data_IF_425987846672
#
_entry.id   IF_425987846672
#
_cell.length_a   1.000
_cell.length_b   1.000
_cell.length_c   1.000
_cell.angle_alpha   90.00
_cell.angle_beta   90.00
_cell.angle_gamma   90.00
#
_symmetry.space_group_name_H-M   'P 1'
#
loop_
_entity.id
_entity.type
_entity.pdbx_description
1 polymer ?
#
# COMPACT_ATOMS: atom_id res chain seq x y z
N UNK A 1 -24.69 12.66 -24.98
CA UNK A 1 -24.50 11.58 -26.59
C UNK A 1 -23.51 10.71 -25.31
N UNK A 2 -23.60 8.88 -25.11
CA UNK A 2 -23.02 7.95 -25.07
C UNK A 2 -21.88 8.24 -25.51
N UNK A 3 -20.02 8.24 -25.07
CA UNK A 3 -18.99 8.54 -25.80
C UNK A 3 -19.07 6.70 -25.89
N UNK A 4 -18.65 6.59 -27.63
CA UNK A 4 -18.25 4.84 -28.10
C UNK A 4 -17.20 4.43 -27.65
N UNK A 5 -17.13 3.52 -27.12
CA UNK A 5 -16.20 2.68 -26.13
C UNK A 5 -15.09 2.44 -27.24
N UNK A 6 -13.90 3.04 -27.48
CA UNK A 6 -12.96 2.53 -28.81
C UNK A 6 -12.01 1.50 -28.38
N UNK A 7 -11.29 1.11 -28.93
CA UNK A 7 -9.81 0.24 -28.91
C UNK A 7 -9.11 1.28 -28.25
N UNK A 8 -9.23 1.78 -28.62
CA UNK A 8 -7.73 3.25 -27.85
C UNK A 8 -8.40 3.50 -26.63
N UNK A 9 -9.38 3.88 -26.32
CA UNK A 9 -9.82 4.09 -24.87
C UNK A 9 -9.49 3.05 -23.78
N UNK A 10 -10.14 1.68 -24.48
CA UNK A 10 -9.54 0.59 -23.82
C UNK A 10 -8.01 0.42 -23.30
N UNK A 11 -7.35 0.49 -24.62
CA UNK A 11 -5.69 0.58 -24.42
C UNK A 11 -5.33 1.61 -23.71
N UNK A 12 -5.65 2.60 -23.36
CA UNK A 12 -5.49 4.06 -22.64
C UNK A 12 -5.94 3.41 -21.19
N UNK A 13 -6.81 2.82 -21.12
CA UNK A 13 -7.18 2.52 -19.57
C UNK A 13 -6.41 1.09 -19.24
N UNK A 14 -5.61 0.66 -19.56
CA UNK A 14 -5.14 -0.24 -19.42
C UNK A 14 -5.33 -1.72 -19.34
N UNK A 15 -6.22 -1.88 -20.09
CA UNK A 15 -7.07 -2.68 -20.50
C UNK A 15 -6.89 -3.44 -21.43
N UNK A 16 -6.98 -5.11 -21.52
CA UNK A 16 -6.37 -5.80 -22.37
C UNK A 16 -7.73 -6.24 -22.90
N UNK A 17 -7.64 -6.79 -24.37
CA UNK A 17 -8.79 -7.01 -25.45
C UNK A 17 -9.86 -8.35 -24.23
N UNK A 18 -9.11 -9.10 -23.57
CA UNK A 18 -9.61 -10.09 -22.57
C UNK A 18 -10.24 -9.64 -21.25
N UNK A 19 -9.75 -8.99 -21.17
CA UNK A 19 -10.27 -8.15 -20.11
C UNK A 19 -11.74 -7.27 -20.14
N UNK A 20 -11.68 -6.46 -21.32
CA UNK A 20 -12.65 -5.21 -21.94
C UNK A 20 -13.69 -6.48 -22.44
N UNK A 21 -13.09 -7.80 -23.06
CA UNK A 21 -14.49 -8.66 -23.32
C UNK A 21 -15.50 -9.34 -21.71
N UNK A 22 -14.62 -9.59 -20.87
CA UNK A 22 -14.85 -9.93 -19.57
C UNK A 22 -15.77 -9.61 -18.86
N UNK A 23 -15.04 -7.86 -18.92
CA UNK A 23 -16.60 -6.74 -18.43
C UNK A 23 -17.22 -6.89 -19.24
N UNK A 24 -18.02 -6.66 -20.74
CA UNK A 24 -19.04 -7.03 -21.67
C UNK A 24 -20.27 -8.22 -20.56
N UNK A 25 -19.03 -9.32 -20.30
CA UNK A 25 -19.84 -10.38 -19.83
C UNK A 25 -20.20 -10.42 -18.88
N UNK A 26 -19.79 -9.69 -17.58
CA UNK A 26 -20.07 -9.37 -16.88
C UNK A 26 -21.40 -8.19 -16.50
N UNK A 27 -21.28 -7.34 -17.06
CA UNK A 27 -22.47 -6.25 -17.07
C UNK A 27 -23.76 -6.91 -18.26
N UNK A 28 -23.06 -7.78 -18.87
CA UNK A 28 -24.39 -7.87 -19.97
C UNK A 28 -24.73 -7.10 -20.85
N UNK A 29 -23.58 -5.96 -21.15
CA UNK A 29 -23.35 -4.59 -22.31
C UNK A 29 -22.43 -4.08 -21.96
N UNK A 30 -21.79 -3.45 -23.18
CA UNK A 30 -20.80 -2.53 -23.40
C UNK A 30 -21.05 -1.21 -21.77
N UNK A 31 -19.30 -1.72 -21.19
CA UNK A 31 -19.44 -0.26 -20.06
C UNK A 31 -19.72 0.73 -20.30
N UNK A 32 -19.77 1.93 -19.62
CA UNK A 32 -20.02 3.51 -20.33
C UNK A 32 -18.60 3.75 -19.81
N UNK A 33 -18.12 5.30 -20.34
CA UNK A 33 -16.92 5.48 -19.37
C UNK A 33 -16.32 5.24 -17.97
N UNK A 34 -17.21 5.85 -17.66
CA UNK A 34 -17.27 5.48 -15.69
C UNK A 34 -16.74 4.64 -15.52
N UNK A 35 -17.60 3.17 -15.66
CA UNK A 35 -17.62 1.98 -15.47
C UNK A 35 -16.57 0.99 -15.95
N UNK A 36 -15.64 1.82 -16.97
CA UNK A 36 -14.74 1.08 -18.06
C UNK A 36 -13.31 2.03 -16.70
N UNK A 37 -13.55 3.45 -16.30
CA UNK A 37 -12.55 3.73 -15.27
C UNK A 37 -12.89 3.10 -13.65
N UNK A 38 -14.05 2.39 -13.62
CA UNK A 38 -13.69 1.69 -12.10
C UNK A 38 -13.16 0.31 -12.53
N UNK A 39 -13.38 0.39 -13.82
CA UNK A 39 -13.07 -1.41 -13.95
C UNK A 39 -11.29 -1.61 -13.74
N UNK A 40 -10.94 -0.55 -14.96
CA UNK A 40 -9.28 -0.28 -15.10
C UNK A 40 -8.33 -0.19 -13.82
N UNK A 41 -8.92 0.69 -12.89
CA UNK A 41 -8.58 0.67 -11.81
C UNK A 41 -8.33 -0.91 -10.82
N UNK A 42 -9.72 -0.63 -10.30
CA UNK A 42 -9.92 -1.81 -9.72
C UNK A 42 -9.56 -3.25 -10.34
N UNK A 43 -8.68 -3.91 -11.45
CA UNK A 43 -8.39 -4.74 -11.75
C UNK A 43 -6.91 -4.32 -12.66
N UNK A 44 -6.43 -3.06 -12.27
CA UNK A 44 -4.51 -2.83 -11.94
C UNK A 44 -3.98 -4.26 -11.11
N UNK A 45 -3.03 -4.22 -11.30
CA UNK A 45 -1.88 -5.20 -10.51
C UNK A 45 -1.87 -4.65 -9.24
N UNK A 46 -1.96 -3.32 -8.76
CA UNK A 46 -2.09 -2.77 -7.70
C UNK A 46 -3.05 -3.48 -6.81
N UNK A 47 -4.23 -3.29 -7.22
CA UNK A 47 -5.60 -3.84 -6.51
C UNK A 47 -6.18 -4.84 -6.38
N UNK A 48 -5.82 -5.45 -7.93
CA UNK A 48 -6.10 -6.76 -7.89
C UNK A 48 -5.01 -7.81 -7.53
N UNK A 49 -3.83 -7.91 -7.23
CA UNK A 49 -2.52 -8.95 -7.14
C UNK A 49 -2.44 -9.66 -8.40
N UNK A 50 -2.92 -9.57 -9.86
CA UNK A 50 -3.27 -10.43 -10.44
C UNK A 50 -2.25 -11.29 -10.63
N UNK A 51 -1.18 -11.15 -10.78
CA UNK A 51 0.35 -11.69 -10.66
C UNK A 51 0.66 -12.64 -9.78
N UNK A 52 0.70 -11.52 -8.57
CA UNK A 52 1.37 -12.17 -7.07
C UNK A 52 0.55 -13.04 -6.52
N UNK A 53 -0.73 -13.23 -6.23
CA UNK A 53 -2.08 -13.49 -5.64
C UNK A 53 -1.83 -15.43 -5.73
N UNK A 54 -1.21 -15.59 -6.43
CA UNK A 54 -1.42 -17.15 -7.26
C UNK A 54 -0.05 -17.71 -6.09
N UNK A 55 0.87 -17.25 -5.99
CA UNK A 55 2.30 -16.91 -5.25
C UNK A 55 2.20 -16.90 -3.48
N UNK A 56 1.38 -15.56 -3.02
CA UNK A 56 0.60 -15.51 -1.87
C UNK A 56 0.50 -16.48 -1.53
N UNK A 57 -1.05 -17.14 -1.70
CA UNK A 57 -1.38 -18.27 -1.38
C UNK A 57 -0.78 -19.43 -0.50
N UNK A 58 0.08 -19.50 -1.42
CA UNK A 58 1.18 -20.71 -0.30
C UNK A 58 1.70 -20.08 0.62
N UNK A 59 1.58 -19.18 1.12
CA UNK A 59 2.61 -18.77 2.25
C UNK A 59 1.52 -19.48 3.80
N UNK A 60 2.29 -19.81 4.76
CA UNK A 60 1.12 -20.42 5.57
C UNK A 60 0.88 -19.01 6.65
N UNK A 61 -0.82 -19.34 6.92
CA UNK A 61 -1.31 -18.48 7.67
C UNK A 61 -1.66 -18.42 8.52
N UNK A 62 -1.74 -20.27 9.36
CA UNK A 62 -2.71 -20.00 10.78
C UNK A 62 -1.22 -20.44 11.46
N UNK A 63 -1.62 -19.69 13.00
CA UNK A 63 -0.69 -19.93 14.15
C UNK A 63 -2.11 -19.28 15.15
N UNK A 64 -1.14 -20.02 16.53
CA UNK A 64 -2.05 -19.90 17.34
C UNK A 64 -2.19 -18.13 18.44
N UNK A 65 -0.99 -17.96 17.46
CA UNK A 65 -1.67 -15.88 18.21
C UNK A 65 -2.55 -15.44 17.23
N UNK A 66 -2.61 -16.19 15.82
CA UNK A 66 -2.90 -15.50 15.03
C UNK A 66 -4.31 -15.36 14.97
N UNK A 67 -5.01 -13.87 15.07
CA UNK A 67 -6.48 -13.29 15.21
C UNK A 67 -6.96 -13.35 14.07
N UNK A 68 -6.20 -12.33 13.29
CA UNK A 68 -6.20 -12.11 11.99
C UNK A 68 -5.83 -11.98 10.83
N UNK A 69 -5.37 -13.46 10.02
CA UNK A 69 -4.71 -13.45 9.14
C UNK A 69 -4.96 -11.99 7.85
N UNK A 70 -4.53 -12.65 6.51
CA UNK A 70 -4.85 -12.06 5.30
C UNK A 70 -6.44 -11.63 4.41
N UNK A 71 -6.90 -10.48 4.54
CA UNK A 71 -8.55 -10.65 3.86
C UNK A 71 -8.97 -8.82 4.28
N UNK A 72 -8.05 -8.78 5.77
CA UNK A 72 -8.54 -7.42 6.20
C UNK A 72 -7.85 -6.50 6.17
N UNK A 73 -7.61 -5.17 5.96
CA UNK A 73 -7.10 -4.08 6.18
C UNK A 73 -5.39 -4.30 6.85
N UNK A 74 -4.93 -5.40 8.11
CA UNK A 74 -4.38 -5.41 8.30
C UNK A 74 -4.12 -6.63 9.18
N UNK A 75 -3.51 -7.16 9.26
CA UNK A 75 -3.07 -8.47 10.35
C UNK A 75 -3.03 -8.42 11.55
N UNK A 76 -4.05 -9.42 12.46
CA UNK A 76 -3.83 -9.19 13.75
C UNK A 76 -3.50 -10.52 15.02
N UNK A 77 -2.37 -10.42 15.83
CA UNK A 77 -1.86 -11.21 16.39
C UNK A 77 -2.49 -10.93 18.21
N UNK A 78 -2.53 -11.97 18.90
CA UNK A 78 -2.77 -12.36 20.25
C UNK A 78 -1.46 -11.72 20.96
N UNK A 79 -0.93 -11.09 22.30
CA UNK A 79 -0.21 -10.68 22.77
C UNK A 79 -0.29 -11.30 23.96
N UNK A 80 -1.51 -11.84 24.70
CA UNK A 80 -1.54 -12.10 25.83
C UNK A 80 -2.60 -10.88 26.63
N UNK A 81 -2.87 -11.31 27.54
CA UNK A 81 -3.03 -10.16 28.85
C UNK A 81 -4.42 -9.70 28.66
N UNK A 82 -4.95 -10.27 27.69
CA UNK A 82 -6.44 -9.39 26.88
C UNK A 82 -5.34 -8.59 25.74
N UNK A 83 -4.59 -8.37 25.55
CA UNK A 83 -3.73 -7.65 24.58
C UNK A 83 -3.61 -7.82 23.21
N UNK A 84 -4.42 -7.46 21.93
CA UNK A 84 -3.65 -7.90 20.35
C UNK A 84 -3.19 -6.02 19.67
N UNK A 85 -2.27 -6.82 18.88
CA UNK A 85 -1.53 -5.84 18.52
C UNK A 85 -1.81 -5.90 16.46
N UNK A 86 -2.47 -5.02 15.98
CA UNK A 86 -2.97 -4.92 14.62
C UNK A 86 -1.17 -4.35 14.09
N UNK A 87 -1.08 -4.62 12.82
CA UNK A 87 0.49 -4.59 12.16
C UNK A 87 -0.07 -4.81 10.47
N UNK A 88 0.76 -4.12 9.69
CA UNK A 88 0.70 -3.97 8.26
C UNK A 88 1.77 -3.07 7.88
N UNK A 89 2.25 -3.56 6.66
CA UNK A 89 3.39 -2.76 5.52
C UNK A 89 2.78 -2.70 4.41
N UNK A 90 3.19 -1.08 4.12
CA UNK A 90 2.66 -0.38 2.73
C UNK A 90 4.25 -0.13 1.90
N UNK A 91 3.38 0.13 0.74
CA UNK A 91 4.46 0.80 -0.02
C UNK A 91 4.25 1.88 -1.01
N UNK A 92 5.00 3.31 -1.22
CA UNK A 92 4.81 4.29 -1.52
C UNK A 92 5.89 4.51 -3.12
N UNK A 93 6.33 3.63 -3.59
CA UNK A 93 7.56 3.94 -4.28
C UNK A 93 7.43 4.96 -5.29
N UNK A 94 6.51 4.77 -6.43
CA UNK A 94 6.34 5.26 -7.12
C UNK A 94 6.26 6.84 -7.16
N UNK A 95 4.93 6.92 -6.52
CA UNK A 95 5.00 8.48 -5.95
C UNK A 95 6.43 8.80 -5.43
N UNK A 96 6.67 8.55 -4.44
CA UNK A 96 8.08 9.22 -3.70
C UNK A 96 9.02 9.41 -4.25
N UNK A 97 9.12 8.72 -5.83
CA UNK A 97 9.82 8.54 -6.90
C UNK A 97 9.83 10.49 -7.83
N UNK A 98 8.89 10.15 -8.02
CA UNK A 98 8.25 11.67 -8.75
C UNK A 98 8.29 12.66 -7.45
N UNK A 99 7.65 12.48 -6.58
CA UNK A 99 7.85 13.64 -5.58
C UNK A 99 7.48 13.29 -4.11
N UNK A 100 9.34 12.90 -3.69
CA UNK A 100 9.19 12.29 -2.61
C UNK A 100 9.24 12.60 -1.01
N UNK A 101 8.21 14.25 -1.13
CA UNK A 101 8.10 14.64 0.49
C UNK A 101 6.46 14.05 0.59
N UNK A 102 5.63 14.70 -0.21
CA UNK A 102 4.26 13.55 -0.33
C UNK A 102 3.61 12.28 -0.52
N UNK A 103 4.75 11.98 -1.49
CA UNK A 103 5.20 10.51 -1.60
C UNK A 103 5.09 9.76 -0.25
N UNK A 104 6.20 10.16 0.58
CA UNK A 104 6.35 9.54 1.52
C UNK A 104 5.27 9.64 2.57
N UNK A 105 5.33 10.95 2.79
CA UNK A 105 4.02 11.33 4.03
C UNK A 105 2.43 10.87 4.07
N UNK A 106 2.06 10.92 2.27
CA UNK A 106 0.77 10.37 2.39
C UNK A 106 0.88 8.60 2.59
N UNK A 107 2.04 7.61 2.39
CA UNK A 107 2.56 6.47 2.57
C UNK A 107 2.41 6.37 4.03
N UNK A 108 2.68 6.88 4.76
CA UNK A 108 2.63 6.95 6.29
C UNK A 108 1.35 7.21 6.56
N UNK A 109 0.70 8.29 5.96
CA UNK A 109 -0.82 8.03 6.80
C UNK A 109 -1.59 7.02 6.05
N UNK A 110 -1.46 6.60 4.95
CA UNK A 110 -2.29 5.32 4.30
C UNK A 110 -2.19 4.30 5.52
N UNK A 111 -0.94 3.36 5.73
CA UNK A 111 -0.94 2.68 6.13
C UNK A 111 -1.14 2.58 8.24
N UNK A 112 -1.24 3.86 8.62
CA UNK A 112 -2.24 4.49 10.07
C UNK A 112 -2.98 4.26 9.77
N UNK A 113 -4.01 4.80 8.68
CA UNK A 113 -5.34 4.29 8.34
C UNK A 113 -5.69 2.97 8.58
N UNK A 114 -4.90 1.96 7.77
CA UNK A 114 -5.22 0.68 8.02
C UNK A 114 -5.22 0.10 9.03
N UNK A 115 -4.34 0.37 10.29
CA UNK A 115 -4.17 0.51 11.77
C UNK A 115 -5.50 0.57 12.55
N UNK A 116 -5.75 2.00 12.39
CA UNK A 116 -7.11 2.46 13.25
C UNK A 116 -8.20 2.05 12.57
N UNK A 117 -8.52 1.66 11.36
CA UNK A 117 -9.96 0.98 10.80
C UNK A 117 -9.60 -0.34 11.60
N UNK A 118 -8.68 -0.94 11.95
CA UNK A 118 -9.32 -1.86 12.67
C UNK A 118 -9.56 -2.04 14.09
N UNK A 119 -9.83 -0.89 14.57
CA UNK A 119 -10.47 -0.61 16.01
C UNK A 119 -8.52 -0.16 16.80
N UNK A 120 -7.54 -0.94 15.83
CA UNK A 120 -5.98 -0.61 17.35
C UNK A 120 -5.85 1.02 17.13
N UNK A 121 -5.10 1.44 18.38
CA UNK A 121 -4.95 3.10 18.46
C UNK A 121 -3.11 3.00 17.85
N UNK A 122 -2.81 3.27 16.81
CA UNK A 122 -1.34 3.28 16.24
C UNK A 122 -0.82 3.74 17.36
N UNK A 123 0.29 3.34 17.26
CA UNK A 123 1.95 3.67 18.44
C UNK A 123 3.06 3.31 17.84
N UNK A 124 3.56 2.98 16.82
CA UNK A 124 4.58 2.79 16.01
C UNK A 124 4.79 3.09 14.63
N UNK A 125 5.45 3.51 13.99
CA UNK A 125 5.54 3.54 12.81
C UNK A 125 7.75 2.84 12.37
N UNK A 126 7.72 1.92 11.48
CA UNK A 126 8.76 1.67 10.89
C UNK A 126 8.46 1.96 9.38
N UNK A 127 9.93 2.20 9.09
CA UNK A 127 10.46 2.32 7.52
C UNK A 127 11.24 1.24 6.92
N UNK A 128 11.22 0.97 6.09
CA UNK A 128 11.83 0.33 5.18
C UNK A 128 12.49 1.19 3.70
N UNK A 129 13.53 1.87 3.82
CA UNK A 129 13.66 2.47 2.62
C UNK A 129 14.92 1.71 1.92
N UNK A 130 15.22 2.10 0.22
CA UNK A 130 15.99 2.43 -0.67
C UNK A 130 16.44 3.15 -1.36
N UNK A 131 17.30 3.66 -1.39
CA UNK A 131 18.06 4.60 -2.61
C UNK A 131 19.13 4.30 -3.40
N UNK A 132 19.69 5.05 -4.12
CA UNK A 132 20.65 5.13 -4.73
C UNK A 132 21.86 5.33 -4.23
N UNK A 133 23.17 5.27 -4.08
CA UNK A 133 24.05 5.81 -3.49
C UNK A 133 23.98 7.58 -3.50
N UNK A 134 24.79 7.87 -2.27
CA UNK A 134 24.57 8.75 -1.94
C UNK A 134 25.74 10.09 -2.57
N UNK A 135 26.52 9.74 -2.83
CA UNK A 135 27.64 10.68 -4.27
C UNK A 135 26.89 11.73 -5.21
N UNK A 136 25.29 11.06 -5.82
CA UNK A 136 24.60 11.64 -6.37
C UNK A 136 23.84 12.68 -5.82
N UNK A 137 23.15 13.39 -6.83
CA UNK A 137 22.71 14.88 -6.68
C UNK A 137 21.44 14.36 -5.87
N UNK A 138 20.57 13.64 -6.94
CA UNK A 138 19.25 13.12 -6.79
C UNK A 138 18.95 12.34 -5.77
N UNK A 139 19.43 11.25 -5.57
CA UNK A 139 19.81 10.50 -4.58
C UNK A 139 19.28 10.98 -3.06
N UNK A 140 20.63 11.81 -2.97
CA UNK A 140 20.83 12.84 -1.57
C UNK A 140 18.94 13.54 -1.83
N UNK A 141 18.93 13.84 -2.81
CA UNK A 141 17.69 15.07 -2.29
C UNK A 141 16.22 13.76 -2.60
N UNK A 142 15.98 12.37 -2.81
CA UNK A 142 15.16 11.33 -2.75
C UNK A 142 15.16 11.35 -1.14
N UNK A 143 16.22 10.74 -0.66
CA UNK A 143 16.28 10.64 0.85
C UNK A 143 16.46 11.61 1.49
N UNK A 144 16.55 12.54 1.69
CA UNK A 144 16.03 13.88 2.33
C UNK A 144 14.45 14.02 2.80
N UNK A 145 13.88 14.41 1.37
CA UNK A 145 12.65 14.83 1.32
C UNK A 145 11.96 13.15 1.83
N UNK A 146 12.43 12.30 1.88
CA UNK A 146 11.30 11.31 1.92
C UNK A 146 11.22 11.01 3.64
N UNK A 147 12.49 10.94 3.60
CA UNK A 147 12.68 10.95 5.57
C UNK A 147 11.59 12.97 6.06
N UNK A 148 11.83 13.67 5.51
CA UNK A 148 11.05 14.65 5.77
C UNK A 148 9.88 14.20 5.94
N UNK A 149 9.10 13.72 4.35
CA UNK A 149 7.83 13.45 4.68
C UNK A 149 7.00 12.39 5.51
N UNK A 150 7.72 11.59 5.95
CA UNK A 150 7.50 10.63 7.49
C UNK A 150 7.43 11.47 8.40
N UNK A 151 8.85 12.24 8.41
CA UNK A 151 8.35 12.59 9.92
C UNK A 151 7.42 13.83 10.34
N UNK A 152 6.95 14.60 8.97
CA UNK A 152 6.10 15.38 8.67
C UNK A 152 4.72 14.60 9.27
N UNK A 153 4.54 13.41 8.47
CA UNK A 153 3.44 12.92 8.77
C UNK A 153 3.21 12.41 10.16
N UNK A 154 4.70 11.72 10.64
CA UNK A 154 4.44 10.83 11.64
C UNK A 154 4.23 11.42 13.39
N UNK A 155 5.02 12.91 13.07
CA UNK A 155 4.86 13.82 14.15
C UNK A 155 3.83 14.53 14.33
N UNK A 156 2.96 15.00 13.40
CA UNK A 156 2.16 15.55 13.18
C UNK A 156 0.32 14.40 13.58
N UNK A 157 0.70 13.72 13.46
CA UNK A 157 -0.20 12.64 13.82
C UNK A 157 -0.01 12.29 15.12
N UNK A 158 1.29 11.99 15.37
CA UNK A 158 1.47 11.74 17.32
C UNK A 158 2.13 10.51 17.37
N UNK A 159 2.48 9.93 16.27
CA UNK A 159 3.36 8.17 16.26
C UNK A 159 4.32 8.30 15.52
N UNK A 160 5.14 7.91 16.60
CA UNK A 160 6.89 8.11 16.35
C UNK A 160 7.44 6.52 15.54
N UNK A 161 8.24 6.88 14.92
CA UNK A 161 8.33 6.21 13.57
C UNK A 161 10.01 5.72 14.77
N UNK A 162 9.77 4.56 15.53
CA UNK A 162 10.69 4.29 16.28
C UNK A 162 12.17 2.99 15.83
N UNK A 163 11.85 2.76 14.59
CA UNK A 163 12.92 2.50 14.13
C UNK A 163 12.90 2.24 12.68
N UNK A 164 13.56 0.82 11.90
CA UNK A 164 13.50 0.84 10.22
C UNK A 164 15.07 0.62 9.55
N UNK A 165 14.91 0.64 8.74
CA UNK A 165 16.70 -0.20 7.72
C UNK A 165 16.44 1.01 6.91
N UNK A 166 17.67 1.00 6.16
CA UNK A 166 18.11 1.69 5.36
C UNK A 166 18.97 1.03 4.86
N UNK A 167 18.51 1.44 3.22
CA UNK A 167 20.21 0.40 2.39
C UNK A 167 19.93 1.24 1.51
N UNK A 168 21.28 1.40 0.70
CA UNK A 168 21.44 2.19 -0.64
C UNK A 168 22.75 0.95 -1.72
N UNK A 169 22.20 1.22 -3.14
CA UNK A 169 22.81 0.31 -4.28
C UNK A 169 22.12 0.97 -5.07
N UNK A 170 22.98 0.85 -6.26
CA UNK A 170 22.85 1.86 -7.86
C UNK A 170 21.56 1.13 -8.01
N UNK A 171 20.93 -0.01 -8.26
CA UNK A 171 20.24 -0.57 -8.95
C UNK A 171 18.37 0.36 -8.52
N UNK A 172 19.23 1.13 -6.98
CA UNK A 172 17.39 1.57 -6.50
C UNK A 172 17.77 3.41 -7.16
N UNK A 173 18.82 3.62 -7.90
CA UNK A 173 18.48 5.12 -8.27
C UNK A 173 17.80 5.53 -9.24
N UNK A 174 16.67 5.15 -9.99
CA UNK A 174 15.38 4.89 -10.70
C UNK A 174 14.26 4.80 -9.89
N UNK A 175 14.52 3.74 -9.09
CA UNK A 175 13.24 3.45 -8.69
C UNK A 175 13.48 3.05 -7.16
N UNK A 176 13.39 4.10 -5.86
CA UNK A 176 13.57 3.73 -4.88
C UNK A 176 12.65 2.96 -3.93
N UNK A 177 12.71 2.37 -3.32
CA UNK A 177 11.42 1.75 -2.46
C UNK A 177 11.56 2.35 -1.06
N UNK A 178 10.30 2.91 -1.00
CA UNK A 178 9.87 3.86 0.30
C UNK A 178 8.13 2.84 0.63
N UNK A 179 8.73 2.01 1.87
CA UNK A 179 7.97 1.10 2.50
C UNK A 179 7.64 1.55 4.28
N UNK A 180 6.72 1.58 4.38
CA UNK A 180 5.70 2.09 5.57
C UNK A 180 5.00 0.77 6.18
N UNK A 181 5.42 0.54 7.76
CA UNK A 181 4.78 0.18 8.50
C UNK A 181 4.31 0.52 9.86
N UNK A 182 3.45 0.23 10.56
CA UNK A 182 2.51 0.56 11.17
C UNK A 182 2.21 -0.72 12.32
N UNK A 183 2.11 -0.09 13.80
CA UNK A 183 2.08 -1.20 14.66
C UNK A 183 0.63 -0.36 15.64
N UNK A 184 0.14 -1.18 16.33
CA UNK A 184 -1.37 -0.53 16.64
C UNK A 184 -1.70 -1.40 17.85
N UNK A 185 -2.02 -1.03 19.15
CA UNK A 185 -2.69 -1.97 20.06
C UNK A 185 -4.17 -1.74 20.52
N UNK A 186 -4.85 -3.09 20.71
CA UNK A 186 -6.12 -2.61 21.09
C UNK A 186 -6.35 -3.58 22.09
N UNK A 187 -7.29 -3.75 22.80
CA UNK A 187 -8.32 -4.89 23.44
C UNK A 187 -9.12 -6.11 22.57
N UNK A 188 -9.01 -7.70 23.21
CA UNK A 188 -9.70 -8.10 22.22
C UNK A 188 -11.50 -7.51 22.04
N UNK A 189 -11.85 -7.28 23.07
CA UNK A 189 -13.67 -5.88 22.21
C UNK A 189 -13.50 -5.31 21.54
N UNK A 190 -11.81 -4.11 21.24
CA UNK A 190 -12.40 -3.28 20.57
C UNK A 190 -11.93 -3.56 18.94
N UNK A 191 -11.94 -5.07 18.81
CA UNK A 191 -11.71 -5.43 17.29
C UNK A 191 -12.43 -5.37 16.58
N UNK A 192 -12.19 -4.59 15.48
CA UNK A 192 -13.39 -4.11 14.62
C UNK A 192 -12.81 -5.01 13.16
N UNK A 193 -13.89 -5.98 12.26
CA UNK A 193 -13.80 -6.86 11.27
C UNK A 193 -15.06 -6.73 10.50
#
# INVERSE_FOLDING_TARGET
MTEQITPTIIADHGLNTEEYQKIETLLGRAPNLTELGIFSVMWSEHCSYKSSRVHLKRLPTKGEAVIQGPGENAGIVDIGGDWCVAFKIESHNHPSFIEPFQGAATGVGGILRDIFTMGARPLAILNSLRFGPLNEAHNRYLMTRVVEGIASYGNSFGCPTVGGEVYFDNCYSKNPLVNAFALGVMKHDQIFL
#
